data_IF_473249538414
#
_entry.id   IF_473249538414
#
_cell.length_a   1.000
_cell.length_b   1.000
_cell.length_c   1.000
_cell.angle_alpha   90.00
_cell.angle_beta   90.00
_cell.angle_gamma   90.00
#
_symmetry.space_group_name_H-M   'P 1'
#
loop_
_entity.id
_entity.type
_entity.pdbx_description
1 polymer ?
#
# COMPACT_ATOMS: atom_id res chain seq x y z
N UNK A 1 -16.67 -25.99 3.22
CA UNK A 1 -17.70 -26.50 3.66
C UNK A 1 -17.20 -27.74 4.13
N UNK A 2 -18.19 -28.55 5.30
CA UNK A 2 -18.22 -29.02 5.92
C UNK A 2 -17.42 -31.24 5.08
N UNK A 3 -18.47 -30.96 3.61
CA UNK A 3 -18.37 -32.47 2.89
C UNK A 3 -16.96 -31.84 2.01
N UNK A 4 -16.40 -30.51 1.96
CA UNK A 4 -15.70 -30.53 1.05
C UNK A 4 -14.00 -30.43 2.01
N UNK A 5 -14.11 -29.86 2.71
CA UNK A 5 -12.87 -29.58 3.71
C UNK A 5 -12.10 -28.47 3.46
N UNK A 6 -10.95 -28.51 3.50
CA UNK A 6 -9.96 -27.35 3.12
C UNK A 6 -9.96 -27.55 1.24
N UNK A 7 -10.47 -26.63 0.46
CA UNK A 7 -9.93 -26.43 -0.93
C UNK A 7 -8.48 -26.03 -1.24
N UNK A 8 -8.22 -26.05 -2.41
CA UNK A 8 -6.58 -25.23 -3.03
C UNK A 8 -7.20 -23.58 -2.88
N UNK A 9 -8.01 -23.16 -2.97
CA UNK A 9 -8.64 -22.05 -3.64
C UNK A 9 -8.49 -21.50 -1.78
N UNK A 10 -9.18 -22.04 -0.85
CA UNK A 10 -9.18 -21.43 0.43
C UNK A 10 -7.54 -21.50 1.10
N UNK A 11 -6.62 -22.26 0.68
CA UNK A 11 -5.12 -22.17 0.69
C UNK A 11 -4.41 -20.83 0.51
N UNK A 12 -4.83 -20.93 -1.30
CA UNK A 12 -4.51 -19.77 -1.59
C UNK A 12 -4.93 -18.18 -0.93
N UNK A 13 -6.54 -18.38 -1.14
CA UNK A 13 -6.93 -17.12 -0.16
C UNK A 13 -6.30 -16.76 1.00
N UNK A 14 -6.48 -17.81 2.09
CA UNK A 14 -5.41 -17.79 3.25
C UNK A 14 -3.90 -17.14 3.16
N UNK A 15 -3.51 -17.03 2.08
CA UNK A 15 -2.12 -16.92 1.63
C UNK A 15 -2.04 -15.22 1.84
N UNK A 16 -3.15 -14.88 0.58
CA UNK A 16 -3.10 -13.92 0.30
C UNK A 16 -3.77 -12.76 1.54
N UNK A 17 -4.49 -13.11 2.11
CA UNK A 17 -4.81 -12.82 3.71
C UNK A 17 -3.56 -12.66 4.46
N UNK A 18 -2.80 -13.24 4.49
CA UNK A 18 -1.69 -13.37 5.30
C UNK A 18 -0.61 -12.67 5.07
N UNK A 19 -0.60 -12.43 3.40
CA UNK A 19 0.17 -11.14 3.32
C UNK A 19 -0.46 -10.05 3.05
N UNK A 20 -1.69 -9.72 3.02
CA UNK A 20 -2.61 -8.39 3.18
C UNK A 20 -2.27 -7.93 4.87
N UNK A 21 -1.62 -9.21 5.84
CA UNK A 21 -1.24 -8.79 7.28
C UNK A 21 -2.44 -8.86 7.92
N UNK A 22 -3.51 -9.70 7.31
CA UNK A 22 -4.76 -10.18 8.49
C UNK A 22 -4.31 -10.97 9.70
N UNK A 23 -4.39 -11.39 10.42
CA UNK A 23 -4.34 -12.69 11.37
C UNK A 23 -5.36 -12.60 12.83
N UNK A 24 -6.60 -12.26 12.63
CA UNK A 24 -8.08 -12.87 13.11
C UNK A 24 -9.10 -13.13 12.53
N UNK A 25 -10.06 -13.29 13.00
CA UNK A 25 -11.27 -14.11 12.10
C UNK A 25 -11.98 -15.19 12.28
N UNK A 26 -13.11 -15.08 11.84
CA UNK A 26 -13.80 -16.30 12.13
C UNK A 26 -13.88 -17.21 11.05
N UNK A 27 -14.19 -18.57 11.51
CA UNK A 27 -14.19 -19.48 10.25
C UNK A 27 -15.69 -20.31 10.60
N UNK A 28 -16.51 -20.20 9.54
CA UNK A 28 -17.96 -20.78 9.59
C UNK A 28 -17.76 -21.90 8.45
N UNK A 29 -18.15 -22.99 9.44
CA UNK A 29 -17.95 -25.14 9.13
C UNK A 29 -19.54 -24.86 8.05
N UNK A 30 -19.68 -24.35 6.94
CA UNK A 30 -20.93 -24.51 6.22
C UNK A 30 -21.36 -25.85 5.99
N UNK A 31 -22.82 -26.39 5.82
CA UNK A 31 -23.49 -27.41 5.50
C UNK A 31 -22.70 -28.59 6.41
N UNK A 32 -23.25 -28.45 7.45
CA UNK A 32 -22.67 -29.67 8.61
C UNK A 32 -23.92 -30.32 8.68
N UNK A 33 -25.08 -30.25 8.24
CA UNK A 33 -26.38 -31.07 7.60
C UNK A 33 -26.18 -32.02 6.98
N UNK A 34 -25.46 -32.03 5.74
CA UNK A 34 -25.12 -32.54 4.92
C UNK A 34 -23.98 -33.97 4.89
N UNK A 35 -23.31 -33.65 6.19
CA UNK A 35 -22.53 -34.93 6.86
C UNK A 35 -22.92 -35.71 8.06
N UNK A 36 -23.03 -36.39 7.95
CA UNK A 36 -23.62 -37.39 9.09
C UNK A 36 -22.63 -37.81 9.87
N UNK A 37 -21.53 -37.61 9.89
CA UNK A 37 -20.37 -38.61 10.65
C UNK A 37 -19.83 -37.07 11.66
N UNK A 38 -20.12 -36.77 12.44
CA UNK A 38 -19.13 -36.03 13.57
C UNK A 38 -17.90 -35.85 13.81
N UNK A 39 -17.00 -37.41 13.53
CA UNK A 39 -15.68 -37.52 13.66
C UNK A 39 -14.97 -36.90 12.19
N UNK A 40 -15.84 -37.01 10.87
CA UNK A 40 -15.40 -36.14 9.67
C UNK A 40 -15.03 -34.47 10.45
N UNK A 41 -16.54 -34.51 10.47
CA UNK A 41 -16.65 -32.97 11.28
C UNK A 41 -14.89 -32.50 12.07
N UNK A 42 -15.42 -33.16 13.12
CA UNK A 42 -13.75 -33.04 14.38
C UNK A 42 -12.73 -32.79 13.41
N UNK A 43 -12.04 -33.80 12.49
CA UNK A 43 -11.07 -33.68 11.82
C UNK A 43 -10.91 -32.54 10.51
N UNK A 44 -11.86 -32.10 9.81
CA UNK A 44 -12.14 -30.73 9.07
C UNK A 44 -12.01 -29.93 9.71
N UNK A 45 -12.45 -29.70 11.39
CA UNK A 45 -11.78 -28.82 12.04
C UNK A 45 -10.59 -28.77 12.58
N UNK A 46 -9.88 -29.89 12.85
CA UNK A 46 -8.73 -29.76 13.10
C UNK A 46 -7.54 -29.54 12.14
N UNK A 47 -8.06 -29.89 10.75
CA UNK A 47 -7.27 -28.97 9.48
C UNK A 47 -7.26 -27.96 9.48
N UNK A 48 -8.41 -27.22 9.70
CA UNK A 48 -8.60 -25.88 9.44
C UNK A 48 -7.39 -25.17 10.46
N UNK A 49 -7.69 -25.66 12.14
CA UNK A 49 -6.73 -25.37 12.94
C UNK A 49 -4.98 -25.28 12.62
N UNK A 50 -4.77 -26.03 12.23
CA UNK A 50 -3.43 -26.47 11.74
C UNK A 50 -3.20 -25.77 10.64
N UNK A 51 -4.07 -25.47 9.43
CA UNK A 51 -3.94 -24.65 8.27
C UNK A 51 -3.71 -23.13 8.85
N UNK A 52 -4.61 -22.53 9.39
CA UNK A 52 -4.59 -21.26 10.52
C UNK A 52 -3.26 -20.76 10.85
N UNK A 53 -2.93 -22.18 11.88
CA UNK A 53 -2.04 -21.95 13.27
C UNK A 53 -0.44 -21.74 12.06
N UNK A 54 -0.51 -22.70 10.69
CA UNK A 54 0.81 -22.61 10.01
C UNK A 54 1.06 -21.19 9.28
N UNK A 55 0.11 -20.39 8.93
CA UNK A 55 -0.15 -19.19 8.48
C UNK A 55 -0.17 -18.26 9.61
N UNK A 56 -0.24 -17.93 11.06
CA UNK A 56 0.32 -17.28 11.15
C UNK A 56 -0.93 -16.79 12.02
N UNK A 57 -2.47 -17.35 11.66
CA UNK A 57 -3.30 -16.40 12.50
C UNK A 57 -3.52 -17.24 13.93
N UNK A 58 -3.57 -15.76 14.59
CA UNK A 58 -3.35 -15.82 16.18
C UNK A 58 -4.81 -15.83 17.09
N UNK A 59 -5.45 -15.48 16.76
CA UNK A 59 -7.07 -15.58 16.94
C UNK A 59 -8.42 -15.42 16.42
N UNK A 60 -8.68 -16.91 16.25
CA UNK A 60 -10.17 -17.33 15.38
C UNK A 60 -10.49 -17.97 16.19
N UNK A 61 -11.90 -17.88 15.62
CA UNK A 61 -13.10 -18.76 16.65
C UNK A 61 -13.52 -19.44 15.35
N UNK A 62 -14.09 -20.98 15.56
CA UNK A 62 -14.41 -22.06 14.82
C UNK A 62 -15.99 -21.97 14.65
N UNK A 63 -17.09 -21.94 13.99
CA UNK A 63 -18.50 -22.12 13.95
C UNK A 63 -19.08 -23.30 13.19
N UNK A 64 -20.20 -24.44 13.42
CA UNK A 64 -20.27 -25.50 13.13
C UNK A 64 -22.03 -24.11 12.50
N UNK A 65 -21.90 -24.88 11.31
CA UNK A 65 -23.01 -23.51 10.52
C UNK A 65 -24.09 -24.28 10.03
N UNK A 66 -25.40 -24.98 10.49
CA UNK A 66 -26.52 -25.26 9.46
C UNK A 66 -27.23 -24.37 9.08
N UNK A 67 -27.21 -23.47 7.52
CA UNK A 67 -27.89 -22.65 7.22
C UNK A 67 -29.51 -22.57 7.29
N UNK A 68 -29.85 -24.27 7.20
CA UNK A 68 -31.33 -24.44 6.79
C UNK A 68 -31.90 -24.42 8.03
N UNK A 69 -31.48 -24.60 9.53
CA UNK A 69 -32.20 -24.70 10.79
C UNK A 69 -31.80 -23.56 11.50
N UNK A 70 -30.48 -22.90 10.88
CA UNK A 70 -29.97 -21.79 11.34
C UNK A 70 -28.86 -21.86 12.92
N UNK A 71 -28.49 -23.47 13.31
CA UNK A 71 -27.79 -23.81 14.02
C UNK A 71 -26.08 -23.37 13.90
N UNK A 72 -25.48 -23.12 15.18
CA UNK A 72 -24.38 -21.70 15.09
C UNK A 72 -24.17 -20.64 14.35
N UNK A 73 -25.38 -20.33 13.92
CA UNK A 73 -25.30 -18.68 13.53
C UNK A 73 -25.62 -17.59 14.40
N UNK A 74 -26.30 -18.27 15.51
CA UNK A 74 -26.42 -17.34 17.15
C UNK A 74 -25.08 -16.91 17.60
N UNK A 75 -24.19 -18.14 17.58
CA UNK A 75 -22.63 -17.97 18.54
C UNK A 75 -21.80 -17.40 17.50
N UNK A 76 -22.05 -17.22 16.30
CA UNK A 76 -20.98 -16.35 15.37
C UNK A 76 -21.95 -14.95 15.43
N UNK A 77 -22.96 -14.75 15.33
CA UNK A 77 -23.34 -13.77 15.10
C UNK A 77 -22.90 -12.68 16.50
N UNK A 78 -23.43 -13.23 17.81
CA UNK A 78 -22.41 -12.99 19.14
C UNK A 78 -21.03 -12.33 19.07
N UNK A 79 -20.20 -13.36 18.41
CA UNK A 79 -18.88 -13.31 18.70
C UNK A 79 -18.68 -11.95 17.32
N UNK A 80 -19.19 -11.88 16.66
CA UNK A 80 -18.77 -10.47 15.33
C UNK A 80 -19.40 -9.96 16.16
N UNK A 81 -20.71 -9.19 16.82
CA UNK A 81 -20.98 -8.32 17.86
C UNK A 81 -19.92 -8.02 18.94
N UNK A 82 -19.19 -8.77 19.15
CA UNK A 82 -18.68 -8.28 20.70
C UNK A 82 -17.33 -7.60 20.13
N UNK A 83 -16.90 -8.06 19.14
CA UNK A 83 -15.30 -7.13 18.20
C UNK A 83 -16.31 -5.44 17.63
N UNK A 84 -17.28 -5.67 16.99
CA UNK A 84 -17.86 -4.61 16.76
C UNK A 84 -17.82 -3.54 18.07
N UNK A 85 -18.51 -3.61 19.04
CA UNK A 85 -18.34 -2.85 19.54
C UNK A 85 -17.26 -2.75 20.33
N UNK A 86 -16.11 -3.38 20.01
CA UNK A 86 -14.68 -3.00 20.80
C UNK A 86 -14.36 -1.76 19.21
N UNK A 87 -14.27 -0.65 19.78
CA UNK A 87 -13.82 0.63 19.02
C UNK A 87 -12.47 0.53 18.58
N UNK A 88 -12.32 0.33 17.31
CA UNK A 88 -11.28 0.23 17.08
C UNK A 88 -10.74 1.89 16.31
N UNK A 89 -10.05 2.80 16.77
CA UNK A 89 -10.19 3.95 16.39
C UNK A 89 -9.59 3.92 14.59
N UNK A 90 -10.32 4.48 14.05
CA UNK A 90 -10.38 4.84 12.53
C UNK A 90 -9.03 5.88 12.59
N UNK A 91 -8.03 6.24 11.70
CA UNK A 91 -7.48 7.26 11.11
C UNK A 91 -7.74 8.19 10.96
N UNK A 92 -8.07 9.04 11.44
CA UNK A 92 -8.59 10.80 11.24
C UNK A 92 -7.50 11.49 9.91
N UNK A 93 -7.46 10.56 8.94
CA UNK A 93 -7.02 11.21 7.79
C UNK A 93 -7.21 12.07 7.17
N UNK A 94 -6.95 13.57 6.65
CA UNK A 94 -7.39 14.46 6.28
C UNK A 94 -7.01 13.93 4.58
N UNK A 95 -6.41 13.03 4.15
CA UNK A 95 -6.30 12.19 2.44
C UNK A 95 -7.42 11.44 2.13
N UNK A 96 -8.36 11.53 1.25
CA UNK A 96 -9.32 10.47 1.50
C UNK A 96 -8.61 10.01 -0.17
N UNK A 97 -8.65 8.52 -0.31
CA UNK A 97 -8.46 7.53 -1.20
C UNK A 97 -9.62 6.35 -1.72
N UNK A 98 -10.19 5.51 -2.58
CA UNK A 98 -11.25 4.87 -2.78
C UNK A 98 -10.34 4.23 -3.89
N UNK A 99 -10.56 2.83 -3.65
CA UNK A 99 -10.17 1.84 -5.13
C UNK A 99 -11.36 1.50 -5.69
N UNK A 100 -11.23 1.77 -7.18
CA UNK A 100 -12.56 1.48 -8.07
C UNK A 100 -12.58 -0.13 -8.37
N UNK A 101 -13.44 -0.36 -7.95
CA UNK A 101 -13.72 -1.91 -8.52
C UNK A 101 -15.22 -2.43 -9.44
N UNK A 102 -15.73 -1.12 -9.30
CA UNK A 102 -16.91 -0.87 -10.20
C UNK A 102 -17.41 0.04 -10.45
N UNK A 103 -17.64 0.33 -12.15
CA UNK A 103 -18.09 1.18 -12.85
C UNK A 103 -19.34 0.82 -13.88
N UNK A 104 -20.31 2.02 -13.38
CA UNK A 104 -21.81 1.65 -14.10
C UNK A 104 -22.51 2.94 -14.68
N UNK A 105 -23.16 3.46 -15.69
CA UNK A 105 -24.42 4.37 -15.53
C UNK A 105 -25.94 3.44 -14.69
N UNK A 106 -26.19 4.86 -14.04
CA UNK A 106 -27.20 4.73 -13.11
C UNK A 106 -28.08 5.71 -13.91
N UNK A 107 -29.32 5.29 -14.61
CA UNK A 107 -30.54 5.84 -15.00
C UNK A 107 -31.35 7.15 -14.04
N UNK A 108 -30.91 8.19 -14.80
CA UNK A 108 -30.99 9.79 -14.01
C UNK A 108 -30.07 9.94 -13.03
N UNK A 109 -28.68 9.17 -12.88
CA UNK A 109 -27.91 9.96 -11.99
C UNK A 109 -26.77 9.71 -12.61
N UNK A 110 -26.21 9.14 -14.44
CA UNK A 110 -25.21 9.31 -14.67
C UNK A 110 -23.61 8.54 -14.62
N UNK A 111 -22.61 8.75 -14.24
CA UNK A 111 -21.83 7.85 -14.18
C UNK A 111 -21.92 7.47 -12.49
N UNK A 112 -21.42 5.89 -12.14
CA UNK A 112 -21.11 5.76 -10.91
C UNK A 112 -20.22 4.80 -11.01
N UNK A 113 -19.19 5.03 -9.25
CA UNK A 113 -18.29 4.19 -9.28
C UNK A 113 -18.56 3.31 -7.97
N UNK A 114 -17.96 2.55 -7.78
CA UNK A 114 -18.16 1.78 -6.51
C UNK A 114 -16.94 1.07 -5.97
N UNK A 115 -16.77 1.68 -4.61
CA UNK A 115 -15.17 0.81 -3.89
C UNK A 115 -15.36 0.86 -2.70
N UNK A 116 -14.40 0.46 -1.92
CA UNK A 116 -13.94 0.77 -0.35
C UNK A 116 -13.19 2.32 0.17
N UNK A 117 -13.57 2.72 0.98
CA UNK A 117 -12.29 4.16 1.10
C UNK A 117 -11.53 3.64 1.91
N UNK A 118 -9.95 3.12 1.46
CA UNK A 118 -8.91 3.53 1.98
C UNK A 118 -8.19 3.83 3.00
N UNK A 119 -8.58 5.36 2.78
CA UNK A 119 -8.57 6.39 4.03
C UNK A 119 -9.69 7.23 3.64
N UNK A 120 -8.87 8.47 4.81
CA UNK A 120 -9.69 9.64 5.25
C UNK A 120 -11.30 9.28 4.99
N UNK A 121 -11.32 10.98 4.36
CA UNK A 121 -13.26 11.41 4.38
C UNK A 121 -13.44 12.10 3.42
N UNK A 122 -14.88 11.93 2.44
CA UNK A 122 -15.13 12.43 1.81
C UNK A 122 -16.50 12.96 1.80
N UNK A 123 -17.02 13.91 1.68
CA UNK A 123 -18.23 14.30 1.77
C UNK A 123 -19.35 14.82 0.23
N UNK A 124 -20.30 14.77 0.18
CA UNK A 124 -21.36 15.23 -1.19
C UNK A 124 -20.69 16.98 -1.57
N UNK A 125 -20.24 16.99 -2.82
CA UNK A 125 -20.04 18.34 -3.30
C UNK A 125 -18.48 18.18 -3.48
N UNK A 126 -17.96 17.80 -2.82
CA UNK A 126 -15.86 17.84 -2.95
C UNK A 126 -15.57 17.42 -4.20
N UNK A 127 -14.41 17.72 -4.56
CA UNK A 127 -13.63 17.44 -5.85
C UNK A 127 -12.40 16.00 -5.74
N UNK A 128 -12.52 15.27 -6.45
CA UNK A 128 -11.97 14.23 -6.81
C UNK A 128 -11.04 14.28 -8.02
N UNK A 129 -9.65 13.15 -7.83
CA UNK A 129 -9.48 13.41 -9.01
C UNK A 129 -8.81 11.50 -8.86
N UNK A 130 -9.59 11.40 -10.66
CA UNK A 130 -9.09 9.81 -10.71
C UNK A 130 -8.01 9.16 -11.82
N UNK A 131 -7.17 8.75 -10.59
CA UNK A 131 -5.62 8.47 -11.05
C UNK A 131 -5.74 6.77 -11.63
N UNK A 132 -5.02 6.66 -12.60
CA UNK A 132 -4.19 7.27 -13.65
C UNK A 132 -4.21 8.62 -14.69
N UNK A 133 -6.09 8.21 -14.53
CA UNK A 133 -6.45 9.06 -15.54
C UNK A 133 -5.86 10.88 -15.70
N UNK A 134 -5.98 11.35 -14.21
CA UNK A 134 -5.56 12.84 -13.74
C UNK A 134 -6.91 13.20 -14.09
N UNK A 135 -7.64 12.63 -14.13
CA UNK A 135 -9.34 13.54 -14.54
C UNK A 135 -10.05 13.85 -13.64
N UNK A 136 -10.33 15.38 -13.16
CA UNK A 136 -10.80 16.21 -11.79
C UNK A 136 -12.71 15.96 -12.25
N UNK A 137 -13.05 15.28 -11.13
CA UNK A 137 -14.42 15.30 -11.06
C UNK A 137 -15.17 15.61 -9.84
N UNK A 138 -16.55 16.43 -9.73
CA UNK A 138 -17.32 16.31 -8.28
C UNK A 138 -18.55 15.06 -8.10
N UNK A 139 -17.77 15.04 -6.71
CA UNK A 139 -18.84 13.72 -5.91
C UNK A 139 -20.20 14.56 -6.52
N UNK A 140 -20.99 13.96 -6.50
CA UNK A 140 -22.88 14.57 -7.07
C UNK A 140 -23.76 13.98 -5.68
N UNK A 141 -23.26 12.69 -5.54
CA UNK A 141 -24.00 11.95 -4.67
C UNK A 141 -23.75 10.46 -4.03
N UNK A 142 -23.71 10.05 -2.80
CA UNK A 142 -23.01 8.79 -2.37
C UNK A 142 -24.03 8.28 -1.62
N UNK A 143 -23.52 7.00 -1.64
CA UNK A 143 -25.09 5.70 -1.74
C UNK A 143 -23.46 4.94 -0.51
N UNK A 144 -23.76 4.66 0.62
CA UNK A 144 -23.18 3.49 1.10
C UNK A 144 -24.79 2.79 2.07
N UNK A 145 -24.04 1.84 2.39
CA UNK A 145 -25.33 0.91 3.22
C UNK A 145 -26.07 0.76 2.92
N UNK A 146 -26.73 0.72 1.77
CA UNK A 146 -28.27 0.51 1.12
C UNK A 146 -28.79 1.82 0.83
N UNK A 147 -28.21 3.08 1.81
CA UNK A 147 -28.93 4.55 1.52
C UNK A 147 -28.29 5.59 0.99
N UNK A 148 -29.00 6.15 1.14
CA UNK A 148 -28.20 7.63 0.50
C UNK A 148 -27.67 8.70 1.89
N UNK A 149 -26.25 8.73 1.61
CA UNK A 149 -25.38 9.58 2.60
C UNK A 149 -25.02 10.88 2.16
N UNK A 150 -24.77 11.88 3.10
CA UNK A 150 -23.90 13.60 2.82
C UNK A 150 -22.16 12.74 2.83
N UNK A 151 -21.63 11.70 3.67
CA UNK A 151 -20.13 11.56 3.84
C UNK A 151 -19.86 10.30 4.15
N UNK A 152 -18.61 10.04 3.46
CA UNK A 152 -18.32 8.38 4.11
C UNK A 152 -17.16 8.14 4.21
N UNK A 153 -16.20 7.10 4.94
CA UNK A 153 -15.13 7.49 5.97
C UNK A 153 -14.47 6.06 5.46
N UNK A 154 -12.96 5.98 5.90
CA UNK A 154 -12.43 4.74 5.81
C UNK A 154 -12.89 3.65 6.22
N UNK A 155 -12.84 2.60 5.66
CA UNK A 155 -13.71 1.60 6.01
C UNK A 155 -15.29 1.51 5.22
N UNK A 156 -15.81 2.34 4.71
CA UNK A 156 -16.82 2.67 4.20
C UNK A 156 -16.88 1.59 2.73
N UNK A 157 -18.27 0.94 2.39
CA UNK A 157 -17.88 0.67 0.92
C UNK A 157 -19.43 1.49 0.61
N UNK A 158 -19.01 2.26 -1.23
CA UNK A 158 -19.96 3.14 -1.02
C UNK A 158 -20.29 3.19 -2.81
N UNK A 159 -20.84 3.51 -3.21
CA UNK A 159 -21.01 4.18 -4.61
C UNK A 159 -21.39 5.67 -4.91
N UNK A 160 -20.38 5.72 -5.27
CA UNK A 160 -20.09 7.78 -5.47
C UNK A 160 -20.92 8.22 -6.97
N UNK A 161 -21.72 9.19 -7.18
CA UNK A 161 -22.10 9.86 -8.39
C UNK A 161 -21.08 10.70 -8.21
N UNK A 162 -20.24 10.44 -10.27
CA UNK A 162 -19.52 11.44 -10.19
C UNK A 162 -19.81 12.25 -11.53
N UNK A 163 -18.87 13.65 -11.46
CA UNK A 163 -19.56 14.15 -12.67
C UNK A 163 -17.86 14.34 -13.50
N UNK A 164 -18.47 14.93 -14.65
CA UNK A 164 -17.72 15.39 -15.85
C UNK A 164 -16.59 13.99 -16.64
N UNK A 165 -16.80 13.01 -15.78
CA UNK A 165 -15.88 11.63 -16.61
C UNK A 165 -16.83 11.08 -17.50
N UNK A 166 -16.64 10.56 -18.38
CA UNK A 166 -17.25 9.53 -19.32
C UNK A 166 -16.95 8.33 -18.96
N UNK A 167 -18.02 7.57 -19.16
CA UNK A 167 -18.01 5.68 -18.51
C UNK A 167 -16.73 5.12 -19.23
N UNK A 168 -17.03 5.53 -20.57
CA UNK A 168 -15.46 4.40 -21.48
C UNK A 168 -13.88 4.73 -20.61
N UNK A 169 -14.00 6.15 -20.23
CA UNK A 169 -12.68 6.26 -19.23
C UNK A 169 -12.39 5.83 -18.22
N UNK A 170 -13.41 5.00 -17.32
CA UNK A 170 -12.92 4.63 -16.28
C UNK A 170 -13.42 3.21 -16.19
N UNK A 171 -12.71 2.55 -15.34
CA UNK A 171 -12.41 1.20 -15.46
C UNK A 171 -11.90 0.78 -13.86
N UNK A 172 -12.23 -0.92 -13.16
CA UNK A 172 -11.91 -0.95 -12.34
C UNK A 172 -10.13 -1.07 -12.36
N UNK A 173 -9.57 -1.14 -11.50
CA UNK A 173 -8.32 -0.33 -10.41
C UNK A 173 -8.01 0.87 -11.13
N UNK A 174 -8.52 1.83 -11.25
CA UNK A 174 -8.72 3.23 -10.83
C UNK A 174 -8.44 3.56 -9.41
N UNK A 175 -8.18 4.26 -9.14
CA UNK A 175 -8.12 5.38 -7.59
C UNK A 175 -8.48 6.31 -7.82
N UNK A 176 -9.77 6.73 -6.56
CA UNK A 176 -10.15 7.96 -6.62
C UNK A 176 -9.74 8.63 -5.29
N UNK A 177 -9.23 9.76 -5.61
CA UNK A 177 -8.65 10.43 -4.23
C UNK A 177 -8.61 11.59 -4.49
N UNK A 178 -8.35 13.01 -3.14
CA UNK A 178 -8.52 14.34 -3.18
C UNK A 178 -7.11 14.36 -4.29
N UNK A 179 -7.47 15.70 -5.00
CA UNK A 179 -6.68 15.99 -6.27
C UNK A 179 -4.94 16.63 -5.51
N UNK A 180 -3.81 15.69 -6.09
CA UNK A 180 -2.20 16.10 -6.40
C UNK A 180 -2.27 15.58 -4.73
N UNK A 181 -3.13 14.59 -3.73
CA UNK A 181 -2.02 14.05 -2.92
C UNK A 181 -1.55 12.88 -3.47
N UNK A 182 -1.60 11.99 -4.57
CA UNK A 182 -0.99 10.78 -5.13
C UNK A 182 -0.39 10.99 -6.77
N UNK A 183 0.66 10.69 -6.76
CA UNK A 183 1.17 10.62 -8.41
C UNK A 183 1.11 9.33 -8.77
N UNK A 184 0.61 9.13 -9.76
CA UNK A 184 0.81 7.79 -10.84
C UNK A 184 2.17 7.86 -11.30
N UNK A 185 2.74 6.56 -10.57
CA UNK A 185 3.78 5.77 -10.77
C UNK A 185 4.04 4.59 -11.32
N UNK A 186 5.34 4.54 -12.47
CA UNK A 186 6.18 3.02 -13.21
C UNK A 186 7.02 2.60 -12.01
N UNK A 187 7.66 3.07 -11.53
CA UNK A 187 8.50 2.74 -10.70
C UNK A 187 8.29 2.94 -9.22
N UNK A 188 8.14 1.35 -8.21
CA UNK A 188 8.15 1.27 -7.01
C UNK A 188 9.21 0.36 -6.65
N UNK A 189 10.05 1.10 -5.27
CA UNK A 189 10.74 0.51 -4.32
C UNK A 189 9.76 -0.49 -2.95
N UNK A 190 9.90 -1.51 -3.25
CA UNK A 190 8.79 -2.61 -2.54
C UNK A 190 9.87 -3.66 -1.55
N UNK A 191 9.07 -3.73 -0.17
CA UNK A 191 9.68 -5.29 0.27
C UNK A 191 8.65 -6.28 -0.30
N UNK A 192 9.27 -7.37 -0.54
CA UNK A 192 8.75 -8.55 -0.76
C UNK A 192 8.63 -9.49 -0.08
N UNK A 193 7.52 -10.47 0.02
CA UNK A 193 7.61 -11.96 0.98
C UNK A 193 7.22 -13.11 0.28
N UNK A 194 7.95 -13.94 -0.17
CA UNK A 194 7.34 -15.16 -0.83
C UNK A 194 6.38 -15.97 0.10
N UNK A 195 5.42 -16.45 -0.91
CA UNK A 195 4.63 -17.43 -0.63
C UNK A 195 5.06 -18.78 0.38
N UNK A 196 4.57 -19.23 1.25
CA UNK A 196 4.81 -20.65 1.96
C UNK A 196 4.83 -21.57 1.03
N UNK A 197 3.56 -21.91 0.83
CA UNK A 197 3.13 -23.32 -0.30
C UNK A 197 4.38 -22.99 -1.97
N UNK A 198 4.44 -21.63 -2.12
CA UNK A 198 4.43 -21.61 -3.29
C UNK A 198 6.12 -22.47 -4.16
N UNK A 199 6.01 -23.30 -5.10
CA UNK A 199 7.37 -23.67 -5.59
C UNK A 199 8.18 -22.62 -6.68
N UNK A 200 7.45 -21.50 -6.62
CA UNK A 200 7.87 -20.36 -7.67
C UNK A 200 9.01 -19.70 -6.84
N UNK A 201 10.82 -19.15 -7.62
CA UNK A 201 11.11 -18.58 -7.00
C UNK A 201 11.08 -17.20 -8.26
N UNK A 202 11.32 -15.78 -7.43
CA UNK A 202 11.51 -14.39 -8.46
C UNK A 202 12.93 -14.52 -8.40
N UNK A 203 13.84 -14.34 -9.65
CA UNK A 203 14.41 -14.32 -10.62
C UNK A 203 14.53 -12.34 -10.89
N UNK A 204 15.86 -12.02 -10.87
CA UNK A 204 15.88 -10.49 -11.28
C UNK A 204 15.54 -10.62 -12.61
N UNK A 205 15.08 -9.41 -13.43
CA UNK A 205 13.89 -9.16 -14.62
C UNK A 205 12.98 -9.92 -14.84
N UNK A 206 12.14 -10.90 -13.48
CA UNK A 206 10.93 -11.52 -14.57
C UNK A 206 10.02 -10.29 -14.33
N UNK A 207 8.96 -11.06 -15.08
CA UNK A 207 7.67 -10.43 -15.75
C UNK A 207 6.83 -11.10 -15.00
N UNK A 208 5.88 -10.31 -14.03
CA UNK A 208 5.24 -10.60 -13.03
C UNK A 208 4.25 -9.95 -13.18
N UNK A 209 2.65 -10.65 -12.24
CA UNK A 209 1.63 -9.60 -12.52
C UNK A 209 1.67 -9.06 -10.78
N UNK A 210 1.08 -7.79 -11.07
CA UNK A 210 1.07 -6.80 -9.51
C UNK A 210 -0.21 -6.38 -9.86
N UNK A 211 -1.21 -6.73 -8.07
CA UNK A 211 -2.24 -6.58 -7.90
C UNK A 211 -1.98 -4.97 -6.74
N UNK A 212 -2.01 -4.02 -7.64
CA UNK A 212 -2.43 -2.97 -6.28
C UNK A 212 -3.67 -2.21 -5.97
N UNK A 213 -4.10 -2.60 -5.00
CA UNK A 213 -5.51 -2.60 -4.47
C UNK A 213 -6.52 -3.54 -5.61
N UNK A 214 -7.38 -2.81 -6.60
CA UNK A 214 -8.21 -3.04 -7.47
C UNK A 214 -7.49 -3.81 -8.82
N UNK A 215 -6.33 -2.35 -8.55
CA UNK A 215 -5.75 -2.56 -10.26
C UNK A 215 -5.17 -4.07 -10.28
N UNK A 216 -4.58 -4.16 -11.61
CA UNK A 216 -4.20 -5.36 -12.16
C UNK A 216 -2.93 -4.91 -12.78
N UNK A 217 -1.92 -5.45 -12.92
CA UNK A 217 -0.10 -4.13 -13.71
C UNK A 217 0.50 -5.57 -13.76
N UNK A 218 0.88 -5.08 -15.29
CA UNK A 218 2.42 -6.31 -15.49
C UNK A 218 3.70 -5.00 -15.16
N UNK A 219 4.70 -6.22 -14.89
CA UNK A 219 5.57 -5.51 -14.64
C UNK A 219 7.08 -6.65 -14.73
N UNK A 220 8.34 -6.00 -14.44
CA UNK A 220 10.02 -6.29 -13.93
C UNK A 220 9.63 -6.01 -12.77
N UNK A 221 10.61 -7.40 -11.98
CA UNK A 221 10.89 -7.13 -10.50
C UNK A 221 12.35 -6.80 -10.84
N UNK A 222 13.32 -5.89 -10.24
CA UNK A 222 14.47 -5.97 -10.09
C UNK A 222 15.23 -6.34 -8.84
N UNK A 223 15.72 -6.98 -8.28
CA UNK A 223 15.77 -7.47 -7.19
C UNK A 223 17.02 -6.68 -6.73
N UNK A 224 17.37 -6.68 -5.40
CA UNK A 224 18.63 -6.09 -4.73
C UNK A 224 19.62 -7.36 -5.35
N UNK A 225 21.21 -6.74 -5.75
CA UNK A 225 22.24 -7.56 -5.86
C UNK A 225 21.75 -8.52 -7.06
N UNK A 226 20.61 -8.87 -7.96
CA UNK A 226 19.98 -9.78 -8.72
C UNK A 226 19.85 -11.18 -8.12
N UNK A 227 19.85 -10.95 -6.61
CA UNK A 227 19.36 -12.26 -6.36
C UNK A 227 18.23 -12.87 -6.68
N UNK A 228 18.24 -14.24 -6.28
CA UNK A 228 16.92 -15.00 -7.12
C UNK A 228 16.39 -15.15 -5.59
N UNK A 229 14.85 -14.65 -5.39
CA UNK A 229 14.30 -14.67 -4.09
C UNK A 229 13.22 -15.95 -4.04
N UNK A 230 14.07 -16.67 -2.96
CA UNK A 230 13.16 -18.24 -2.59
C UNK A 230 11.76 -18.69 -1.97
N UNK A 231 11.28 -19.16 -1.58
CA UNK A 231 10.51 -19.81 -0.92
C UNK A 231 10.40 -19.14 0.50
N UNK A 232 9.69 -18.61 1.30
CA UNK A 232 9.84 -17.70 2.20
C UNK A 232 10.88 -16.69 2.76
N UNK A 233 11.59 -16.50 1.48
CA UNK A 233 12.40 -15.50 1.92
C UNK A 233 11.45 -14.50 1.24
N UNK A 234 12.35 -12.76 2.06
CA UNK A 234 12.28 -11.62 1.48
C UNK A 234 13.03 -10.93 1.53
N UNK A 235 12.93 -9.95 0.54
CA UNK A 235 13.94 -8.77 0.15
C UNK A 235 13.47 -7.73 -0.66
N UNK A 236 14.40 -6.95 -0.75
CA UNK A 236 14.01 -5.28 -1.26
C UNK A 236 13.96 -5.44 -2.35
N UNK A 237 12.70 -4.75 -3.22
CA UNK A 237 13.21 -4.61 -4.69
C UNK A 237 12.80 -3.33 -5.84
N UNK A 238 13.10 -3.27 -6.59
CA UNK A 238 12.42 -2.25 -7.87
C UNK A 238 11.18 -3.07 -8.23
N UNK A 239 10.38 -2.64 -8.52
CA UNK A 239 8.94 -3.11 -9.69
C UNK A 239 9.05 -1.85 -10.55
N UNK A 240 9.28 -2.49 -12.16
CA UNK A 240 9.05 -1.46 -12.80
C UNK A 240 7.73 -1.69 -13.92
N UNK A 241 6.47 -1.27 -13.84
CA UNK A 241 5.34 -1.62 -14.41
C UNK A 241 5.27 -0.89 -15.87
N UNK A 242 4.41 -1.94 -16.40
CA UNK A 242 4.47 -1.37 -17.88
C UNK A 242 3.13 -0.29 -18.17
N UNK A 243 2.35 -0.18 -16.95
CA UNK A 243 1.61 1.16 -16.63
C UNK A 243 1.43 1.37 -15.50
N UNK A 244 0.95 3.08 -15.46
CA UNK A 244 1.52 3.55 -14.26
C UNK A 244 -0.26 3.23 -13.50
N UNK A 245 0.63 3.29 -11.86
CA UNK A 245 -0.53 3.10 -10.66
C UNK A 245 -0.50 4.38 -10.00
N UNK A 246 -1.90 4.39 -9.04
CA UNK A 246 -1.65 5.14 -7.87
C UNK A 246 -1.73 4.66 -6.48
N UNK A 247 -0.78 4.36 -6.20
CA UNK A 247 -0.11 3.76 -4.96
C UNK A 247 0.81 4.47 -3.87
N UNK A 248 0.33 4.30 -2.76
CA UNK A 248 1.29 5.39 -1.43
C UNK A 248 2.09 4.25 -0.81
N UNK A 249 3.01 5.02 -0.03
CA UNK A 249 3.64 4.14 1.26
C UNK A 249 3.08 3.30 1.90
N UNK A 250 3.60 1.96 2.63
CA UNK A 250 2.71 1.19 3.07
C UNK A 250 1.82 0.62 2.39
N UNK A 251 1.43 0.74 0.95
CA UNK A 251 0.34 -0.01 0.26
C UNK A 251 0.63 -1.69 0.32
N UNK A 252 -0.12 -2.33 0.30
CA UNK A 252 0.20 -3.65 0.74
C UNK A 252 -0.32 -4.09 -0.95
N UNK A 253 0.94 -5.24 -1.45
CA UNK A 253 0.02 -5.31 -3.08
C UNK A 253 0.35 -7.06 -2.87
N UNK A 254 -0.01 -7.75 -4.16
CA UNK A 254 0.47 -8.97 -4.20
C UNK A 254 1.16 -9.31 -5.33
N UNK A 255 1.89 -10.18 -5.75
CA UNK A 255 2.39 -10.76 -6.88
C UNK A 255 1.85 -12.35 -7.12
N UNK A 256 1.45 -11.89 -8.47
CA UNK A 256 0.95 -13.73 -9.18
C UNK A 256 1.98 -13.98 -10.38
N UNK A 257 2.31 -14.89 -11.13
CA UNK A 257 3.01 -15.59 -11.53
C UNK A 257 1.97 -15.37 -13.03
N UNK A 258 3.03 -15.05 -14.20
CA UNK A 258 2.53 -14.55 -15.30
C UNK A 258 1.19 -15.83 -16.06
N UNK A 259 2.02 -17.48 -15.77
CA UNK A 259 0.75 -18.45 -16.34
C UNK A 259 2.34 -19.62 -15.91
N UNK A 260 0.99 -20.37 -15.07
CA UNK A 260 0.18 -20.54 -14.67
C UNK A 260 -0.11 -19.31 -13.42
N UNK A 261 -1.54 -18.56 -13.55
CA UNK A 261 -1.79 -17.51 -12.74
C UNK A 261 -2.01 -18.14 -11.49
N UNK A 262 -0.70 -18.09 -10.19
CA UNK A 262 -0.84 -18.37 -8.82
C UNK A 262 -0.04 -17.25 -8.09
N UNK A 263 -0.58 -17.33 -6.88
CA UNK A 263 0.08 -16.12 -6.06
C UNK A 263 1.04 -16.66 -5.71
N UNK A 264 2.23 -15.80 -5.79
CA UNK A 264 3.75 -16.28 -5.35
C UNK A 264 4.57 -15.38 -4.59
N UNK A 265 4.08 -14.33 -4.41
CA UNK A 265 4.24 -13.24 -3.24
C UNK A 265 3.58 -12.17 -2.91
N UNK A 266 3.52 -11.42 -1.87
CA UNK A 266 2.90 -10.14 -1.92
C UNK A 266 4.14 -8.62 -1.06
N UNK A 267 3.75 -8.25 -0.30
CA UNK A 267 4.44 -7.18 0.02
C UNK A 267 4.21 -5.68 0.04
N UNK A 268 4.47 -4.99 0.54
CA UNK A 268 4.65 -3.70 0.76
C UNK A 268 5.59 -2.67 0.25
N UNK A 269 4.76 -1.23 -0.40
CA UNK A 269 5.16 -0.13 -1.00
C UNK A 269 6.19 0.41 -0.10
N UNK A 270 7.52 0.68 -0.18
CA UNK A 270 8.44 1.65 0.63
C UNK A 270 8.73 2.55 -0.25
N UNK A 271 9.09 3.06 -1.38
CA UNK A 271 8.81 4.52 -2.15
C UNK A 271 8.24 4.19 -3.09
N UNK A 272 8.00 5.30 -3.92
CA UNK A 272 7.49 5.80 -5.12
C UNK A 272 8.45 6.77 -5.66
N UNK A 273 7.59 7.07 -7.40
CA UNK A 273 7.94 8.06 -8.12
C UNK A 273 9.86 8.08 -8.16
N UNK A 274 10.32 7.05 -8.25
CA UNK A 274 11.57 6.96 -8.53
C UNK A 274 11.93 7.52 -9.48
N UNK A 275 13.28 8.44 -9.89
CA UNK A 275 13.01 8.88 -11.05
C UNK A 275 15.02 8.19 -11.67
N UNK A 276 16.03 7.76 -10.79
CA UNK A 276 17.06 7.36 -10.49
C UNK A 276 17.23 6.21 -11.61
N UNK A 277 17.97 5.64 -12.46
CA UNK A 277 18.02 4.53 -12.84
C UNK A 277 18.54 3.41 -11.66
N UNK A 278 18.36 2.34 -11.99
CA UNK A 278 18.03 1.12 -11.06
C UNK A 278 19.39 0.90 -10.52
N UNK A 279 20.63 1.06 -11.03
CA UNK A 279 21.81 0.98 -10.92
C UNK A 279 22.18 2.22 -9.59
N UNK A 280 21.74 2.80 -9.67
CA UNK A 280 21.98 4.31 -8.78
C UNK A 280 21.20 3.97 -7.73
N UNK A 281 20.02 3.02 -7.19
CA UNK A 281 19.47 2.92 -6.53
C UNK A 281 19.89 1.77 -5.50
N UNK A 282 20.93 1.08 -5.86
CA UNK A 282 21.21 -0.08 -5.08
C UNK A 282 21.47 -0.13 -3.43
N UNK A 283 21.99 1.47 -2.98
CA UNK A 283 21.99 1.88 -1.52
C UNK A 283 21.39 2.08 -1.22
N UNK A 284 20.06 2.53 -1.63
CA UNK A 284 18.40 3.24 -1.14
C UNK A 284 17.56 1.52 -1.33
N UNK A 285 17.84 0.60 -2.22
CA UNK A 285 17.24 -0.84 -1.80
C UNK A 285 17.81 -1.98 -0.60
N UNK A 286 19.10 -1.35 -0.24
CA UNK A 286 19.49 -2.22 0.63
C UNK A 286 19.68 -1.29 2.11
N UNK A 287 19.24 -0.37 1.98
CA UNK A 287 19.30 0.47 3.24
C UNK A 287 18.01 1.11 3.83
N UNK A 288 16.66 1.12 2.44
CA UNK A 288 15.64 1.63 3.25
C UNK A 288 14.99 0.56 3.95
N UNK A 289 14.35 1.93 5.47
CA UNK A 289 13.71 0.98 6.38
C UNK A 289 12.39 0.11 6.46
N UNK A 290 12.16 -1.16 7.07
CA UNK A 290 10.60 -1.28 6.82
C UNK A 290 9.75 -0.77 7.87
N UNK A 291 10.15 0.13 8.99
CA UNK A 291 9.56 0.52 9.96
C UNK A 291 9.24 2.19 9.38
N UNK A 292 8.06 2.90 9.33
CA UNK A 292 7.52 4.19 8.89
C UNK A 292 8.45 5.74 9.61
N UNK A 293 8.77 5.44 10.57
CA UNK A 293 9.62 6.48 11.20
C UNK A 293 10.86 6.76 10.67
N UNK A 294 11.44 5.31 11.03
CA UNK A 294 12.84 5.25 10.66
C UNK A 294 12.91 5.54 8.58
N UNK A 295 11.80 4.81 8.09
CA UNK A 295 12.16 5.01 6.91
C UNK A 295 11.63 6.30 6.40
N UNK A 296 11.21 7.24 7.00
CA UNK A 296 10.87 8.52 7.08
C UNK A 296 12.01 9.37 6.90
N UNK A 297 12.89 9.31 8.31
CA UNK A 297 14.10 9.96 8.40
C UNK A 297 14.89 9.79 7.63
N UNK A 298 15.14 8.04 6.76
CA UNK A 298 16.30 7.65 6.13
C UNK A 298 16.01 8.30 4.51
N UNK A 299 14.95 8.52 4.00
CA UNK A 299 14.36 9.56 2.94
C UNK A 299 14.47 11.16 3.15
N UNK A 300 14.36 11.35 4.22
CA UNK A 300 14.72 12.78 4.04
C UNK A 300 15.99 12.95 4.16
N UNK A 301 17.22 12.27 4.80
CA UNK A 301 18.50 12.56 4.37
C UNK A 301 19.16 11.78 3.44
N UNK A 302 18.25 10.86 2.71
CA UNK A 302 18.80 10.46 1.20
C UNK A 302 18.59 12.00 0.39
N UNK A 303 17.51 12.24 0.30
CA UNK A 303 17.51 13.54 -0.47
C UNK A 303 17.82 14.66 0.15
N UNK A 304 18.94 14.69 0.89
CA UNK A 304 19.45 15.79 1.58
C UNK A 304 20.34 17.20 0.42
N UNK A 305 20.34 16.62 -0.61
CA UNK A 305 20.68 17.27 -1.73
C UNK A 305 19.43 18.14 -2.83
N UNK A 306 18.52 17.50 -2.56
CA UNK A 306 16.60 17.68 -2.92
C UNK A 306 16.07 18.30 -2.16
N UNK A 307 16.00 18.71 -0.68
CA UNK A 307 15.25 18.74 0.23
C UNK A 307 14.05 19.03 0.02
N UNK A 308 12.87 18.31 0.51
CA UNK A 308 11.29 18.79 0.13
C UNK A 308 10.89 19.31 1.11
N UNK A 309 9.61 19.97 0.91
CA UNK A 309 9.26 20.92 1.82
C UNK A 309 8.40 19.86 3.08
N UNK A 310 7.85 20.14 3.97
CA UNK A 310 7.44 19.57 5.01
C UNK A 310 5.90 19.32 4.36
N UNK A 311 4.70 20.02 3.60
CA UNK A 311 3.48 19.16 3.11
C UNK A 311 4.20 18.04 2.38
N UNK A 312 5.19 18.00 1.41
CA UNK A 312 5.69 17.19 0.06
C UNK A 312 5.34 16.22 1.57
N UNK A 313 6.27 15.79 2.73
CA UNK A 313 6.61 14.45 3.69
C UNK A 313 5.33 14.34 4.18
N UNK A 314 4.39 14.90 4.37
CA UNK A 314 2.75 14.71 5.32
C UNK A 314 2.19 13.69 4.62
N UNK A 315 2.22 14.63 2.66
CA UNK A 315 1.65 14.20 2.11
C UNK A 315 1.92 12.61 1.48
N UNK A 316 3.55 12.91 1.44
CA UNK A 316 4.25 11.24 1.32
C UNK A 316 3.89 10.03 2.29
N UNK A 317 3.84 10.39 3.06
CA UNK A 317 3.48 9.30 4.96
C UNK A 317 2.12 9.50 5.19
N UNK A 318 1.06 10.14 5.01
CA UNK A 318 -0.30 10.23 4.62
C UNK A 318 -0.90 9.07 5.68
N UNK A 319 -0.14 7.78 5.48
CA UNK A 319 -0.67 6.63 5.22
C UNK A 319 0.16 5.93 6.30
N UNK A 320 1.20 6.00 7.25
CA UNK A 320 1.99 5.70 8.18
C UNK A 320 2.20 6.44 9.21
N UNK A 321 2.58 7.58 9.08
CA UNK A 321 2.89 8.64 10.22
C UNK A 321 2.33 9.64 10.62
N UNK A 322 1.27 10.01 11.72
CA UNK A 322 0.69 11.13 11.88
C UNK A 322 1.70 12.14 12.14
N UNK A 323 1.59 13.92 11.51
CA UNK A 323 1.17 14.78 11.27
C UNK A 323 2.40 15.31 12.05
N UNK A 324 2.16 15.11 13.84
CA UNK A 324 2.51 15.66 14.72
C UNK A 324 4.13 14.58 14.94
N UNK A 325 4.13 13.54 14.70
CA UNK A 325 5.64 12.83 14.47
C UNK A 325 6.43 13.80 13.87
N UNK A 326 6.10 14.26 12.52
CA UNK A 326 7.18 14.32 11.65
C UNK A 326 7.72 15.67 12.56
N UNK A 327 6.86 16.69 13.28
CA UNK A 327 7.04 17.76 13.26
C UNK A 327 8.00 17.63 14.75
N UNK A 328 8.25 16.69 15.95
CA UNK A 328 8.73 16.14 16.81
C UNK A 328 10.43 15.53 16.56
N UNK A 329 11.23 16.01 15.85
CA UNK A 329 12.04 14.80 15.23
C UNK A 329 13.38 15.94 15.21
N UNK A 330 14.17 15.43 16.59
CA UNK A 330 15.78 16.22 16.81
C UNK A 330 16.23 16.50 15.79
N UNK A 331 16.46 15.22 15.06
CA UNK A 331 16.96 15.10 14.34
C UNK A 331 17.16 15.91 12.83
N UNK A 332 15.98 15.86 12.77
CA UNK A 332 15.72 17.08 11.65
C UNK A 332 15.41 18.41 11.99
N UNK A 333 15.11 19.57 11.08
CA UNK A 333 15.49 20.81 10.94
C UNK A 333 14.46 21.70 10.12
N UNK A 334 13.58 22.18 9.97
CA UNK A 334 13.05 23.14 8.99
C UNK A 334 13.60 24.44 8.64
N UNK A 335 13.50 24.33 7.63
CA UNK A 335 14.21 25.62 7.14
C UNK A 335 13.14 27.06 7.04
N UNK A 336 13.06 28.06 7.21
CA UNK A 336 12.59 29.43 7.01
C UNK A 336 11.41 29.25 5.62
N UNK A 337 11.88 28.22 4.35
CA UNK A 337 11.14 27.91 3.77
C UNK A 337 10.36 26.65 3.84
N UNK A 338 10.03 26.28 4.68
CA UNK A 338 9.58 25.34 5.11
C UNK A 338 10.32 23.61 4.29
N UNK A 339 11.04 23.39 3.91
CA UNK A 339 12.10 22.66 3.56
C UNK A 339 12.45 22.01 5.14
N UNK A 340 12.47 20.59 4.66
CA UNK A 340 13.08 19.74 5.47
C UNK A 340 13.98 18.56 5.56
N UNK A 341 15.33 18.88 6.11
CA UNK A 341 16.77 18.21 6.46
C UNK A 341 17.24 17.71 7.34
N UNK A 342 17.78 16.82 7.53
CA UNK A 342 18.52 16.16 8.28
C UNK A 342 20.07 17.58 8.89
N UNK A 343 19.83 17.49 10.27
CA UNK A 343 21.05 18.31 10.68
C UNK A 343 22.08 17.92 10.35
N UNK A 344 22.48 16.93 10.83
CA UNK A 344 23.83 16.05 10.23
C UNK A 344 24.04 16.06 8.82
N UNK A 345 23.34 16.03 7.73
CA UNK A 345 23.61 16.63 6.33
C UNK A 345 23.73 17.70 6.22
N UNK A 346 23.25 18.38 6.98
CA UNK A 346 23.57 19.90 6.95
C UNK A 346 24.96 20.62 7.16
N UNK A 347 24.99 20.20 8.88
CA UNK A 347 26.69 19.92 8.91
C UNK A 347 27.71 19.54 7.57
N UNK A 348 27.46 18.55 7.77
CA UNK A 348 28.62 17.57 6.33
C UNK A 348 28.75 18.51 5.21
N UNK A 349 27.46 19.12 4.76
CA UNK A 349 27.43 19.90 3.78
C UNK A 349 28.29 21.38 3.79
N UNK A 350 28.03 21.50 5.23
CA UNK A 350 29.13 22.78 5.12
C UNK A 350 30.36 22.43 5.31
N UNK A 351 30.66 21.31 5.41
CA UNK A 351 32.42 21.19 5.67
C UNK A 351 32.81 20.85 4.43
N UNK A 352 31.67 20.19 3.33
CA UNK A 352 31.93 19.98 1.81
C UNK A 352 32.30 21.03 1.07
N UNK A 353 31.60 22.58 1.52
CA UNK A 353 31.14 23.98 1.27
C UNK A 353 32.69 24.24 1.11
N UNK A 354 32.97 24.20 2.55
CA UNK A 354 34.27 25.02 3.01
C UNK A 354 35.78 24.09 2.79
N UNK A 355 35.76 22.75 2.71
CA UNK A 355 37.00 21.80 2.07
C UNK A 355 36.96 22.48 0.23
N UNK A 356 35.82 22.83 -0.45
CA UNK A 356 36.26 23.23 -1.49
C UNK A 356 36.55 24.67 -2.08
N UNK A 357 35.99 25.54 -0.93
CA UNK A 357 36.73 27.18 -1.10
C UNK A 357 38.04 26.66 -0.27
N UNK A 358 38.36 26.40 0.61
CA UNK A 358 40.23 25.90 1.10
C UNK A 358 40.40 25.53 -0.22
N UNK A 359 39.79 24.62 -1.03
CA UNK A 359 41.28 24.10 -2.18
C UNK A 359 41.35 24.52 -3.46
N UNK A 360 40.22 25.38 -3.36
CA UNK A 360 40.10 26.61 -4.96
C UNK A 360 40.96 27.59 -4.71
N UNK A 361 41.24 28.08 -3.38
CA UNK A 361 41.93 29.36 -2.56
C UNK A 361 43.48 28.62 -3.22
N UNK A 362 43.47 27.68 -2.68
CA UNK A 362 45.13 26.56 -2.78
C UNK A 362 45.73 26.93 -3.72
N UNK A 363 44.95 26.08 -4.87
CA UNK A 363 45.18 25.77 -6.38
C UNK A 363 45.20 27.85 -7.16
N UNK A 364 44.37 28.52 -6.65
CA UNK A 364 44.24 29.65 -7.05
C UNK A 364 44.21 31.05 -6.13
N UNK A 365 45.69 31.30 -5.17
CA UNK A 365 45.64 32.08 -4.20
C UNK A 365 44.59 33.68 -4.16
N UNK A 366 45.08 34.07 -6.03
CA UNK A 366 44.58 35.26 -6.27
C UNK A 366 43.19 35.28 -6.76
N UNK A 367 42.50 34.60 -6.26
CA UNK A 367 41.00 34.32 -6.63
C UNK A 367 40.86 34.87 -5.87
N UNK A 368 39.62 36.03 -6.15
CA UNK A 368 38.77 36.64 -5.07
C UNK A 368 37.46 36.53 -4.77
N UNK A 369 36.93 35.70 -6.07
CA UNK A 369 35.59 35.33 -6.30
C UNK A 369 35.19 34.16 -6.58
N UNK A 370 34.98 32.78 -6.28
CA UNK A 370 34.14 31.85 -6.67
C UNK A 370 32.80 32.19 -6.46
N UNK A 371 32.19 31.79 -8.37
CA UNK A 371 30.95 31.65 -8.71
C UNK A 371 30.44 30.58 -7.84
N UNK A 372 28.76 31.22 -7.52
CA UNK A 372 28.12 30.01 -6.92
C UNK A 372 27.54 29.16 -8.03
N UNK A 373 27.76 28.84 -9.33
CA UNK A 373 27.58 27.99 -10.21
C UNK A 373 28.77 26.85 -9.96
N UNK A 374 29.94 27.46 -10.10
CA UNK A 374 30.95 26.80 -9.76
C UNK A 374 30.86 25.90 -8.53
N UNK A 375 30.30 26.36 -7.50
CA UNK A 375 30.40 25.76 -6.08
C UNK A 375 29.33 24.60 -6.07
N UNK A 376 27.87 24.67 -7.05
CA UNK A 376 26.84 23.95 -7.13
C UNK A 376 27.34 22.95 -8.13
N UNK A 377 27.90 23.08 -9.27
CA UNK A 377 28.75 22.17 -10.00
C UNK A 377 29.47 21.10 -9.29
N UNK A 378 30.08 21.75 -8.10
CA UNK A 378 31.11 20.45 -7.21
C UNK A 378 30.20 20.26 -6.46
N UNK A 379 29.26 20.26 -5.76
CA UNK A 379 28.48 19.94 -4.87
C UNK A 379 27.43 18.71 -5.34
N UNK A 380 26.60 18.95 -6.35
CA UNK A 380 25.38 18.29 -7.00
C UNK A 380 25.87 17.18 -7.57
#
# INVERSE_FOLDING_TARGET
>A
AADDGIMPQTIEHLEILTLLGVKSGWVAITKIDIVKDEEWIDLVELDIQDCLSLRGFNAFSIHRINNLNGNGLNELKSDIENIVNEKVPYSDSEYFRLFIDRVFIKTGFGTVVTGTVVNGRIEQGEEVEVLPLKAKAKIRGIQSHGGSTEAIQTGDRAALNISNIRLSELHRGQTLCFPGILKPTKNVIVKIKMVQSTSWEIKNNQRLRFHFGTSEVIGRIKTYDSKVVKKSESSNAMVILESPVATALDDKFIIRSYSPMETIAGGLVLETNIIAPWYKINDLLMNIPLDPDKRFRFLVEYNWKRPKSLKFWEMKFFNSIPKIKILKNDELELSVENLLFSKKKKENAKDEINNFFLNSYAKNPFRKVIALESVKNALL
#
